data_IF_260604799684
#
_entry.id   IF_260604799684
#
_cell.length_a   1.000
_cell.length_b   1.000
_cell.length_c   1.000
_cell.angle_alpha   90.00
_cell.angle_beta   90.00
_cell.angle_gamma   90.00
#
_symmetry.space_group_name_H-M   'P 1'
#
loop_
_entity.id
_entity.type
_entity.pdbx_description
1 polymer ?
#
# COMPACT_ATOMS: atom_id res chain seq x y z
N UNK A 1 -34.22 13.38 62.61
CA UNK A 1 -33.79 14.24 61.55
C UNK A 1 -32.37 13.05 60.98
N UNK A 2 -32.95 12.40 60.26
CA UNK A 2 -32.20 11.29 59.36
C UNK A 2 -32.98 10.19 58.59
N UNK A 3 -33.92 10.95 57.55
CA UNK A 3 -34.38 10.47 56.42
C UNK A 3 -34.28 10.99 55.31
N UNK A 4 -33.15 11.35 54.60
CA UNK A 4 -33.11 12.18 53.86
C UNK A 4 -32.00 11.40 52.94
N UNK A 5 -30.84 11.22 52.98
CA UNK A 5 -29.62 10.52 52.50
C UNK A 5 -29.71 9.04 52.10
N UNK A 6 -30.56 8.52 52.66
CA UNK A 6 -30.68 6.96 51.76
C UNK A 6 -31.51 6.93 50.90
N UNK A 7 -32.39 7.79 50.76
CA UNK A 7 -33.64 7.85 49.03
C UNK A 7 -32.77 8.37 48.06
N UNK A 8 -31.96 9.47 48.03
CA UNK A 8 -30.87 9.97 46.69
C UNK A 8 -29.62 9.25 46.90
N UNK A 9 -28.78 7.67 48.04
CA UNK A 9 -28.36 6.93 47.88
C UNK A 9 -28.72 5.92 47.53
N UNK A 10 -30.40 5.59 47.00
CA UNK A 10 -30.48 4.15 46.42
C UNK A 10 -31.10 4.71 45.43
N UNK A 11 -31.38 5.74 45.03
CA UNK A 11 -31.46 5.96 43.11
C UNK A 11 -30.37 6.30 42.86
N UNK A 12 -29.18 6.98 43.34
CA UNK A 12 -27.68 7.11 42.68
C UNK A 12 -27.35 4.99 42.67
N UNK A 13 -27.00 4.60 43.16
CA UNK A 13 -27.03 3.37 43.34
C UNK A 13 -28.00 2.48 42.65
N UNK A 14 -29.12 2.52 41.59
CA UNK A 14 -29.67 2.26 40.76
C UNK A 14 -29.56 2.63 39.73
N UNK A 15 -28.79 3.39 39.18
CA UNK A 15 -28.28 4.32 38.12
C UNK A 15 -27.27 3.41 37.51
N UNK A 16 -26.06 2.97 38.83
CA UNK A 16 -24.84 3.10 38.88
C UNK A 16 -24.98 1.38 38.20
N UNK A 17 -25.84 0.89 38.83
CA UNK A 17 -26.21 -0.58 38.84
C UNK A 17 -26.26 -0.60 37.23
N UNK A 18 -27.17 -0.27 37.03
CA UNK A 18 -28.02 0.21 35.50
C UNK A 18 -26.87 0.51 34.40
N UNK A 19 -26.01 1.11 34.63
CA UNK A 19 -24.83 1.75 33.93
C UNK A 19 -23.45 0.12 33.78
N UNK A 20 -23.71 -0.14 35.04
CA UNK A 20 -22.83 -1.25 35.31
C UNK A 20 -23.08 -2.76 33.91
N UNK A 21 -24.67 -2.76 34.31
CA UNK A 21 -25.11 -4.24 33.60
C UNK A 21 -25.10 -3.79 31.86
N UNK A 22 -25.54 -2.53 31.56
CA UNK A 22 -25.59 -2.02 30.25
C UNK A 22 -23.65 -2.14 29.78
N UNK A 23 -23.09 -2.32 30.60
CA UNK A 23 -21.58 -2.55 30.17
C UNK A 23 -20.54 -3.49 29.77
N UNK A 24 -21.47 -4.13 30.93
CA UNK A 24 -21.26 -5.89 31.14
C UNK A 24 -21.43 -6.37 29.87
N UNK A 25 -23.08 -5.79 29.35
CA UNK A 25 -23.66 -6.94 28.27
C UNK A 25 -22.85 -6.32 26.65
N UNK A 26 -22.78 -5.19 26.86
CA UNK A 26 -22.07 -5.05 25.76
C UNK A 26 -20.50 -5.46 25.64
N UNK A 27 -20.05 -5.70 26.54
CA UNK A 27 -18.60 -5.49 26.74
C UNK A 27 -18.86 -7.43 26.05
N UNK A 28 -19.74 -8.59 26.64
CA UNK A 28 -19.99 -9.51 26.76
C UNK A 28 -20.83 -9.88 24.95
N UNK A 29 -21.39 -9.23 24.95
CA UNK A 29 -21.91 -9.26 22.87
C UNK A 29 -21.10 -9.01 22.36
N UNK A 30 -19.57 -8.00 22.76
CA UNK A 30 -18.34 -7.96 22.00
C UNK A 30 -17.25 -8.88 21.94
N UNK A 31 -17.31 -9.51 22.88
CA UNK A 31 -16.17 -10.94 23.39
C UNK A 31 -16.59 -11.93 22.68
N UNK A 32 -18.05 -12.36 22.58
CA UNK A 32 -18.68 -13.33 22.32
C UNK A 32 -18.77 -13.83 20.84
N UNK A 33 -19.58 -12.24 20.39
CA UNK A 33 -19.68 -12.36 18.93
C UNK A 33 -18.69 -10.89 18.39
N UNK A 34 -17.47 -10.91 18.16
CA UNK A 34 -16.85 -10.18 17.61
C UNK A 34 -16.99 -9.46 15.92
N UNK A 35 -17.48 -10.31 15.87
CA UNK A 35 -17.99 -10.63 14.00
C UNK A 35 -19.56 -9.70 14.09
N UNK A 36 -20.74 -9.89 14.64
CA UNK A 36 -22.07 -9.39 14.91
C UNK A 36 -22.25 -8.70 13.80
N UNK A 37 -21.67 -7.16 13.68
CA UNK A 37 -22.36 -5.97 13.25
C UNK A 37 -21.34 -6.15 11.73
N UNK A 38 -20.23 -6.84 11.67
CA UNK A 38 -19.42 -7.38 10.36
C UNK A 38 -19.96 -6.92 9.49
N UNK A 39 -21.44 -8.02 8.80
CA UNK A 39 -22.00 -7.80 7.58
C UNK A 39 -22.91 -6.96 7.29
N UNK A 40 -23.20 -6.11 8.88
CA UNK A 40 -23.87 -4.70 8.37
C UNK A 40 -22.92 -3.23 8.29
N UNK A 41 -22.34 -3.45 9.07
CA UNK A 41 -20.66 -2.50 8.71
C UNK A 41 -20.36 -2.59 6.98
N UNK A 42 -20.37 -3.98 6.14
CA UNK A 42 -20.21 -4.08 4.63
C UNK A 42 -21.33 -3.51 4.11
N UNK A 43 -22.49 -3.83 3.98
CA UNK A 43 -23.54 -3.67 3.85
C UNK A 43 -24.18 -1.99 3.59
N UNK A 44 -23.64 -1.35 4.84
CA UNK A 44 -23.70 0.17 4.86
C UNK A 44 -22.68 0.76 4.47
N UNK A 45 -21.34 0.29 4.47
CA UNK A 45 -20.06 0.39 3.25
C UNK A 45 -20.92 0.62 2.27
N UNK A 46 -21.16 -0.58 1.38
CA UNK A 46 -21.69 -0.62 0.08
C UNK A 46 -22.39 0.78 -0.06
N UNK A 47 -23.56 0.60 0.41
CA UNK A 47 -24.75 1.78 0.31
C UNK A 47 -23.71 2.72 0.50
N UNK A 48 -22.99 3.47 1.60
CA UNK A 48 -22.46 4.63 1.10
C UNK A 48 -21.83 4.59 0.17
N UNK A 49 -20.86 4.03 -0.78
CA UNK A 49 -20.15 4.15 -1.93
C UNK A 49 -21.08 4.20 -2.97
N UNK A 50 -22.35 3.46 -3.10
CA UNK A 50 -22.84 3.93 -3.84
C UNK A 50 -23.70 5.47 -3.87
N UNK A 51 -23.82 5.99 -2.38
CA UNK A 51 -24.93 7.31 -2.40
C UNK A 51 -23.63 8.17 -2.35
N UNK A 52 -22.25 7.76 -1.77
CA UNK A 52 -21.47 9.12 -2.52
C UNK A 52 -21.53 9.79 -4.04
N UNK A 53 -21.85 9.31 -4.24
CA UNK A 53 -21.98 9.20 -6.19
C UNK A 53 -20.07 8.79 -6.81
N UNK A 54 -20.63 8.92 -8.20
CA UNK A 54 -19.24 8.60 -9.02
C UNK A 54 -18.71 10.16 -8.96
N UNK A 55 -16.98 9.61 -7.68
CA UNK A 55 -15.89 10.82 -8.12
C UNK A 55 -15.70 11.08 -9.61
N UNK A 56 -16.00 12.29 -9.73
CA UNK A 56 -14.81 12.92 -11.12
C UNK A 56 -13.92 12.20 -11.94
N UNK A 57 -13.86 11.31 -12.44
CA UNK A 57 -12.26 10.36 -13.10
C UNK A 57 -11.80 11.34 -13.86
N UNK A 58 -10.76 11.65 -14.30
CA UNK A 58 -9.20 12.10 -15.36
C UNK A 58 -9.67 11.68 -16.45
N UNK A 59 -10.20 12.00 -17.87
CA UNK A 59 -10.29 11.17 -18.57
C UNK A 59 -8.76 10.87 -19.49
N UNK A 60 -7.79 11.64 -19.30
CA UNK A 60 -6.64 11.72 -19.43
C UNK A 60 -5.52 10.75 -18.82
N UNK A 61 -6.23 10.18 -17.73
CA UNK A 61 -5.43 9.22 -16.77
C UNK A 61 -5.91 7.53 -16.99
N UNK A 62 -5.18 6.72 -17.41
CA UNK A 62 -5.91 5.04 -17.80
C UNK A 62 -4.72 4.86 -16.83
N UNK A 63 -5.20 3.94 -16.17
CA UNK A 63 -4.99 2.47 -15.33
C UNK A 63 -4.69 1.62 -15.88
N UNK A 64 -3.16 1.19 -15.88
CA UNK A 64 -3.32 -0.45 -16.32
C UNK A 64 -3.16 -1.11 -15.79
N UNK A 65 -3.75 -2.15 -15.06
CA UNK A 65 -3.79 -3.26 -14.10
C UNK A 65 -3.71 -4.48 -14.45
N UNK A 66 -3.13 -5.83 -13.12
CA UNK A 66 -3.21 -6.85 -13.57
C UNK A 66 -3.83 -8.07 -13.33
N UNK A 67 -4.83 -8.20 -13.79
CA UNK A 67 -6.32 -8.62 -13.42
C UNK A 67 -5.51 -10.49 -14.02
N UNK A 68 -6.68 -11.08 -13.29
CA UNK A 68 -6.67 -12.60 -13.94
C UNK A 68 -6.86 -12.94 -15.14
N UNK A 69 -7.68 -12.02 -16.23
CA UNK A 69 -7.69 -12.08 -17.49
C UNK A 69 -6.21 -12.17 -18.45
N UNK A 70 -5.82 -10.87 -17.70
CA UNK A 70 -4.26 -10.71 -17.92
C UNK A 70 -3.22 -11.51 -17.85
N UNK A 71 -3.61 -12.62 -17.22
CA UNK A 71 -2.61 -13.53 -16.85
C UNK A 71 -3.19 -14.47 -17.43
N UNK A 72 -4.48 -15.02 -17.68
CA UNK A 72 -4.69 -16.19 -18.42
C UNK A 72 -4.52 -15.57 -20.17
N UNK A 73 -4.16 -14.26 -20.10
CA UNK A 73 -3.91 -13.87 -21.99
C UNK A 73 -2.58 -13.99 -22.05
N UNK A 74 -1.60 -13.26 -21.42
CA UNK A 74 -0.32 -13.10 -21.58
C UNK A 74 0.85 -14.27 -20.81
N UNK A 75 0.25 -14.74 -20.03
CA UNK A 75 1.13 -15.78 -19.00
C UNK A 75 0.84 -15.84 -17.56
N UNK A 76 2.27 -16.17 -17.07
CA UNK A 76 2.18 -16.29 -15.37
C UNK A 76 3.08 -15.15 -14.87
N UNK A 77 2.63 -14.43 -14.12
CA UNK A 77 2.93 -13.53 -13.39
C UNK A 77 4.38 -14.14 -12.57
N UNK A 78 5.90 -13.30 -12.28
CA UNK A 78 5.90 -12.08 -12.74
C UNK A 78 6.33 -12.24 -14.79
N UNK A 79 6.13 -11.25 -14.85
CA UNK A 79 5.66 -11.38 -16.83
C UNK A 79 7.61 -11.00 -17.34
N UNK A 80 8.06 -11.72 -18.37
CA UNK A 80 9.32 -11.49 -18.80
C UNK A 80 9.43 -9.76 -19.44
N UNK A 81 10.20 -9.16 -19.52
CA UNK A 81 10.80 -7.97 -19.50
C UNK A 81 10.55 -7.40 -21.00
N UNK A 82 10.74 -8.36 -21.85
CA UNK A 82 9.88 -7.76 -22.83
C UNK A 82 8.30 -7.80 -23.34
N UNK A 83 7.87 -8.01 -22.04
CA UNK A 83 6.45 -7.73 -22.35
C UNK A 83 6.62 -6.26 -22.03
N UNK A 84 7.15 -5.73 -20.71
CA UNK A 84 6.97 -4.50 -20.19
C UNK A 84 7.57 -3.33 -21.77
N UNK A 85 8.60 -4.02 -21.86
CA UNK A 85 9.40 -3.18 -23.30
C UNK A 85 8.22 -2.99 -24.51
N UNK A 86 7.08 -4.16 -24.84
CA UNK A 86 5.98 -3.95 -25.90
C UNK A 86 5.26 -2.88 -25.28
N UNK A 87 4.75 -3.20 -23.99
CA UNK A 87 3.73 -2.00 -23.35
C UNK A 87 4.39 -0.86 -23.47
N UNK A 88 5.51 -0.05 -23.43
CA UNK A 88 5.92 0.93 -23.11
C UNK A 88 5.73 1.25 -24.69
N UNK A 89 6.28 0.41 -25.45
CA UNK A 89 6.52 1.34 -27.29
C UNK A 89 5.12 1.26 -27.60
N UNK A 90 3.77 0.45 -26.76
CA UNK A 90 2.83 0.73 -27.68
C UNK A 90 2.42 2.07 -27.06
N UNK A 91 2.06 2.04 -24.99
CA UNK A 91 2.02 3.44 -25.23
C UNK A 91 2.69 4.72 -25.75
N UNK A 92 3.96 4.80 -25.99
CA UNK A 92 4.46 5.97 -26.83
C UNK A 92 3.75 6.03 -28.35
N UNK A 93 3.31 4.85 -29.20
CA UNK A 93 2.38 4.97 -30.16
C UNK A 93 1.13 5.55 -29.93
N UNK A 94 0.39 5.45 -28.93
CA UNK A 94 -0.91 6.05 -28.14
C UNK A 94 -0.60 7.39 -27.80
N UNK A 95 0.83 8.21 -28.14
CA UNK A 95 1.22 9.68 -27.64
C UNK A 95 0.97 9.75 -26.18
N UNK A 96 1.28 8.85 -25.40
CA UNK A 96 1.29 9.11 -23.79
C UNK A 96 1.88 9.85 -23.04
N UNK A 97 1.48 10.92 -22.44
CA UNK A 97 2.41 12.08 -22.31
C UNK A 97 3.39 11.67 -20.67
N UNK A 98 2.90 11.02 -20.22
CA UNK A 98 3.75 10.52 -19.01
C UNK A 98 3.59 9.06 -18.75
N UNK A 99 4.06 8.13 -18.69
CA UNK A 99 3.72 6.89 -18.06
C UNK A 99 4.50 6.48 -16.73
N UNK A 100 3.46 6.12 -15.88
CA UNK A 100 3.69 5.71 -14.43
C UNK A 100 4.15 4.50 -14.27
N UNK A 101 5.16 3.60 -13.41
CA UNK A 101 5.00 2.48 -12.93
C UNK A 101 5.19 2.15 -11.51
N UNK A 102 3.79 1.54 -11.08
CA UNK A 102 4.01 0.92 -9.80
C UNK A 102 4.66 -0.64 -9.84
N UNK A 103 5.27 -0.78 -10.32
CA UNK A 103 6.10 -2.10 -10.09
C UNK A 103 7.72 -1.95 -9.78
N UNK A 104 8.21 -2.58 -8.81
CA UNK A 104 9.45 -2.33 -8.70
C UNK A 104 10.48 -4.03 -9.52
N UNK A 105 11.77 -3.35 -10.54
CA UNK A 105 12.13 -4.42 -10.99
C UNK A 105 13.88 -4.29 -10.06
N UNK A 106 13.49 -5.40 -9.01
CA UNK A 106 14.75 -5.33 -8.25
C UNK A 106 15.52 -6.91 -8.32
N UNK A 107 14.87 -7.78 -9.23
CA UNK A 107 16.14 -8.83 -9.64
C UNK A 107 16.53 -8.80 -11.44
N UNK A 108 17.92 -9.29 -11.57
CA UNK A 108 17.66 -9.28 -12.88
C UNK A 108 16.98 -10.29 -13.72
N UNK A 109 16.57 -10.02 -14.63
CA UNK A 109 16.01 -11.33 -15.45
C UNK A 109 16.59 -11.50 -16.53
N UNK A 110 15.83 -12.30 -17.67
CA UNK A 110 17.00 -12.51 -18.91
C UNK A 110 17.35 -11.21 -19.50
N UNK A 111 18.69 -11.65 -20.41
CA UNK A 111 19.58 -10.37 -20.36
C UNK A 111 18.77 -9.52 -21.85
N UNK A 112 18.55 -10.74 -22.94
CA UNK A 112 17.64 -10.20 -23.43
C UNK A 112 16.25 -9.36 -23.43
N UNK A 113 15.73 -9.59 -22.50
CA UNK A 113 14.39 -8.90 -22.04
C UNK A 113 14.76 -7.54 -21.24
N UNK A 114 16.22 -7.89 -20.61
CA UNK A 114 16.59 -6.32 -20.13
C UNK A 114 16.86 -5.34 -21.28
N UNK A 115 18.15 -5.74 -21.97
CA UNK A 115 18.31 -4.97 -23.40
C UNK A 115 16.76 -4.41 -23.90
N UNK A 116 15.81 -5.35 -24.03
CA UNK A 116 14.71 -4.63 -25.00
C UNK A 116 14.08 -3.49 -23.78
N UNK A 117 13.80 -3.82 -22.09
CA UNK A 117 13.17 -3.00 -21.08
C UNK A 117 13.85 -1.35 -21.53
N UNK A 118 14.62 -1.48 -21.39
CA UNK A 118 16.36 -0.52 -21.18
C UNK A 118 16.07 0.31 -22.83
N UNK A 119 15.71 -0.12 -23.69
CA UNK A 119 15.95 0.38 -25.08
C UNK A 119 14.62 1.28 -25.09
N UNK A 120 13.49 0.36 -24.54
CA UNK A 120 12.07 0.89 -24.66
C UNK A 120 12.27 2.46 -23.71
N UNK A 121 12.43 2.47 -22.76
CA UNK A 121 12.29 3.42 -21.78
C UNK A 121 13.01 4.60 -22.37
N UNK A 122 14.61 3.88 -22.87
CA UNK A 122 15.24 5.34 -23.06
C UNK A 122 14.40 6.46 -24.47
N UNK A 123 13.87 5.79 -25.14
CA UNK A 123 12.92 5.97 -26.37
C UNK A 123 11.49 7.14 -25.97
N UNK A 124 10.75 6.73 -24.64
CA UNK A 124 10.49 7.28 -24.20
C UNK A 124 10.44 8.58 -23.26
N UNK A 125 10.50 9.85 -23.04
CA UNK A 125 10.66 11.59 -22.84
C UNK A 125 10.59 11.51 -20.88
N UNK A 126 9.53 10.97 -20.95
CA UNK A 126 8.66 10.71 -19.53
C UNK A 126 8.14 9.42 -19.41
N UNK A 127 8.73 8.63 -18.61
CA UNK A 127 8.92 7.52 -17.84
C UNK A 127 9.25 7.27 -16.20
N UNK A 128 8.43 7.12 -14.99
CA UNK A 128 9.13 6.73 -13.75
C UNK A 128 8.76 5.00 -13.25
N UNK A 129 9.67 4.80 -12.49
CA UNK A 129 9.91 3.59 -11.98
C UNK A 129 9.71 3.86 -10.69
N UNK A 130 9.37 3.06 -9.65
CA UNK A 130 8.91 2.86 -8.08
C UNK A 130 10.41 2.41 -8.18
N UNK A 131 11.11 3.69 -6.96
CA UNK A 131 12.09 3.31 -6.26
C UNK A 131 12.63 2.94 -5.12
N UNK A 132 13.10 1.47 -4.64
CA UNK A 132 13.26 0.69 -3.51
C UNK A 132 14.14 1.40 -2.56
N UNK A 133 13.77 1.99 -1.73
CA UNK A 133 15.07 2.54 -0.28
C UNK A 133 15.21 1.34 0.97
N UNK A 134 16.43 1.30 1.43
CA UNK A 134 16.40 0.20 2.33
C UNK A 134 17.06 1.41 3.39
N UNK A 135 16.53 1.58 4.37
CA UNK A 135 16.77 2.54 5.78
C UNK A 135 17.62 1.75 6.48
N UNK A 136 19.48 2.03 6.29
CA UNK A 136 20.01 1.66 7.33
C UNK A 136 20.62 2.56 8.38
N UNK A 137 20.51 2.14 9.35
CA UNK A 137 20.24 2.84 10.75
C UNK A 137 21.96 2.83 10.81
N UNK A 138 22.32 3.66 11.35
CA UNK A 138 24.14 3.37 11.91
C UNK A 138 24.07 2.95 12.99
N UNK A 139 23.14 2.38 14.10
CA UNK A 139 22.79 1.63 15.30
C UNK A 139 22.55 -0.18 14.65
N UNK A 140 22.17 -0.34 13.29
CA UNK A 140 21.95 -1.21 13.01
C UNK A 140 22.81 -1.63 11.73
N UNK A 141 24.23 -1.27 12.00
CA UNK A 141 25.38 -1.54 10.72
C UNK A 141 25.62 -2.61 11.38
N UNK A 142 24.57 -4.35 11.12
CA UNK A 142 25.32 -5.20 11.23
C UNK A 142 24.14 -6.62 10.55
N UNK A 143 22.96 -6.02 9.63
CA UNK A 143 22.48 -6.95 8.89
C UNK A 143 22.99 -6.93 7.66
N UNK A 144 23.79 -7.64 6.97
CA UNK A 144 23.43 -8.52 6.21
C UNK A 144 22.95 -7.97 4.52
N UNK A 145 22.59 -6.46 4.49
CA UNK A 145 22.74 -5.76 3.11
C UNK A 145 24.06 -5.00 2.76
N UNK A 146 24.54 -4.74 3.66
CA UNK A 146 26.11 -3.86 3.32
C UNK A 146 26.82 -4.49 2.70
N UNK A 147 27.18 -5.95 2.05
CA UNK A 147 28.46 -6.51 1.43
C UNK A 147 26.85 -7.41 0.43
N UNK A 148 26.11 -7.42 0.44
CA UNK A 148 25.44 -8.12 -0.36
C UNK A 148 25.53 -8.30 -2.17
N UNK A 149 25.90 -9.20 -2.84
CA UNK A 149 26.25 -8.42 -4.22
C UNK A 149 25.32 -8.57 -5.16
N UNK A 150 24.28 -9.55 -4.66
CA UNK A 150 23.14 -9.60 -5.15
C UNK A 150 22.27 -8.38 -6.04
N UNK A 151 22.94 -6.94 -4.48
CA UNK A 151 22.33 -5.55 -5.04
C UNK A 151 22.74 -4.34 -5.96
N UNK A 152 24.02 -5.23 -6.38
CA UNK A 152 25.30 -3.94 -6.79
C UNK A 152 24.89 -3.66 -8.27
N UNK A 153 24.18 -4.62 -8.96
CA UNK A 153 23.90 -4.61 -10.57
C UNK A 153 21.90 -3.84 -10.87
N UNK A 154 21.63 -3.79 -9.67
CA UNK A 154 20.29 -2.90 -9.53
C UNK A 154 20.47 -1.11 -9.58
N UNK A 155 21.56 -0.76 -9.11
CA UNK A 155 21.71 0.57 -9.36
C UNK A 155 21.54 1.19 -10.47
N UNK A 156 21.25 1.13 -11.48
CA UNK A 156 20.38 1.71 -12.56
C UNK A 156 18.83 1.84 -12.34
N UNK A 157 18.55 0.72 -11.94
CA UNK A 157 17.34 0.51 -11.86
C UNK A 157 16.53 0.82 -10.52
N UNK A 158 17.12 2.16 -9.88
CA UNK A 158 16.34 2.70 -9.01
C UNK A 158 16.48 2.11 -7.29
N UNK A 159 17.21 1.82 -7.46
CA UNK A 159 17.82 1.54 -6.08
C UNK A 159 18.99 2.02 -5.37
N UNK A 160 18.85 3.26 -4.02
CA UNK A 160 19.89 4.03 -3.96
C UNK A 160 20.20 4.01 -2.18
N UNK A 161 21.34 4.14 -2.02
CA UNK A 161 21.82 3.61 -0.23
C UNK A 161 21.40 5.14 0.03
N UNK A 162 20.28 5.56 0.92
CA UNK A 162 19.64 6.98 1.60
C UNK A 162 20.20 6.27 3.42
N UNK A 163 20.92 7.39 3.80
CA UNK A 163 21.09 7.48 5.64
C UNK A 163 19.91 8.16 5.77
N UNK A 164 19.63 7.71 7.24
CA UNK A 164 18.35 8.69 7.98
C UNK A 164 18.88 9.22 9.04
N UNK A 165 18.98 10.30 8.98
CA UNK A 165 19.26 10.45 10.68
C UNK A 165 18.13 10.23 11.63
N UNK A 166 18.91 10.58 13.07
CA UNK A 166 18.07 10.63 13.82
C UNK A 166 16.48 11.80 13.64
N UNK A 167 16.49 12.50 12.75
CA UNK A 167 15.33 13.51 12.68
C UNK A 167 14.28 13.05 11.68
N UNK A 168 14.53 11.84 10.71
CA UNK A 168 13.84 11.40 9.64
C UNK A 168 14.18 11.46 8.43
N UNK A 169 15.13 12.90 8.49
CA UNK A 169 15.29 12.93 6.73
C UNK A 169 16.46 12.27 6.85
N UNK A 170 16.29 11.78 5.71
CA UNK A 170 16.68 11.15 4.25
C UNK A 170 17.92 11.71 3.69
N UNK A 171 18.82 11.60 3.82
CA UNK A 171 20.03 12.17 2.65
C UNK A 171 20.59 11.30 1.67
N UNK A 172 21.10 11.34 0.38
CA UNK A 172 21.23 10.13 -0.21
C UNK A 172 22.94 9.92 0.11
N UNK A 173 23.36 9.17 0.54
CA UNK A 173 25.18 8.31 0.64
C UNK A 173 25.85 8.98 -0.95
N UNK A 174 26.66 10.15 -0.45
CA UNK A 174 27.57 10.31 -1.85
C UNK A 174 28.93 9.00 -1.55
N UNK A 175 28.80 8.38 -3.04
CA UNK A 175 29.27 7.05 -3.75
C UNK A 175 31.21 7.84 -3.81
#
# INVERSE_FOLDING_TARGET
MISGKNIYCREFLTYLLLGLLSSLFIFSITFFFPNIFRDWELKTYDYRMKFRGGIETYPDIVLIDIDDRSIDAIGRWPWDRSVHARMINTLSLCEARTIAYDILFNQPSDKNGDELLVKATRDVKKLFYPVGFELTSPEISGTKGDNDPHFEDLRPFGFGKFTGDSNGILSKEDD
#
